data_IF_071997364324
#
_entry.id   IF_071997364324
#
_cell.length_a   1.000
_cell.length_b   1.000
_cell.length_c   1.000
_cell.angle_alpha   90.00
_cell.angle_beta   90.00
_cell.angle_gamma   90.00
#
_symmetry.space_group_name_H-M   'P 1'
#
loop_
_entity.id
_entity.type
_entity.pdbx_description
1 polymer ?
#
# COMPACT_ATOMS: atom_id res chain seq x y z
N UNK A 1 -53.93 23.10 58.80
CA UNK A 1 -52.41 22.85 58.49
C UNK A 1 -52.46 22.92 56.97
N UNK A 2 -51.88 23.67 56.55
CA UNK A 2 -52.00 24.05 54.82
C UNK A 2 -50.82 23.33 53.84
N UNK A 3 -51.25 22.33 53.11
CA UNK A 3 -50.11 22.09 52.57
C UNK A 3 -49.83 22.45 51.26
N UNK A 4 -48.90 23.32 50.96
CA UNK A 4 -48.13 24.17 50.29
C UNK A 4 -48.04 23.66 49.00
N UNK A 5 -48.18 23.73 47.91
CA UNK A 5 -48.21 22.93 46.71
C UNK A 5 -46.65 23.75 45.99
N UNK A 6 -45.25 23.04 46.21
CA UNK A 6 -44.76 23.65 45.39
C UNK A 6 -44.85 23.49 43.52
N UNK A 7 -44.82 24.02 43.01
CA UNK A 7 -44.91 24.18 41.82
C UNK A 7 -43.32 24.23 40.93
N UNK A 8 -42.92 22.97 40.55
CA UNK A 8 -41.57 23.02 40.06
C UNK A 8 -41.47 23.54 39.09
N UNK A 9 -41.30 24.90 38.17
CA UNK A 9 -40.91 25.23 36.95
C UNK A 9 -39.70 24.49 36.41
N UNK A 10 -39.97 23.50 35.40
CA UNK A 10 -38.78 23.22 34.68
C UNK A 10 -38.31 24.05 33.39
N UNK A 11 -37.27 25.22 33.44
CA UNK A 11 -37.41 25.66 32.37
C UNK A 11 -36.75 24.93 31.71
N UNK A 12 -37.01 24.41 30.31
CA UNK A 12 -36.66 24.24 29.34
C UNK A 12 -35.41 25.59 28.36
N UNK A 13 -33.95 25.06 29.15
CA UNK A 13 -33.51 25.96 28.25
C UNK A 13 -33.51 25.30 26.69
N UNK A 14 -34.07 26.28 25.93
CA UNK A 14 -33.61 25.83 24.35
C UNK A 14 -31.67 25.81 24.15
N UNK A 15 -31.56 24.50 24.15
CA UNK A 15 -30.40 24.67 23.57
C UNK A 15 -29.89 25.36 22.22
N UNK A 16 -29.15 26.84 21.47
CA UNK A 16 -29.06 27.20 20.41
C UNK A 16 -28.78 25.76 19.73
N UNK A 17 -29.85 25.60 18.11
CA UNK A 17 -29.49 24.87 17.44
C UNK A 17 -27.49 24.57 17.26
N UNK A 18 -27.25 23.55 17.05
CA UNK A 18 -26.38 22.86 16.54
C UNK A 18 -26.63 23.08 15.12
N UNK A 19 -26.41 23.97 14.53
CA UNK A 19 -25.99 24.02 13.28
C UNK A 19 -24.94 23.04 12.47
N UNK A 20 -25.29 21.91 12.42
CA UNK A 20 -24.30 21.10 11.21
C UNK A 20 -23.77 22.28 10.41
N UNK A 21 -22.21 22.66 10.35
CA UNK A 21 -21.99 22.99 9.22
C UNK A 21 -22.07 22.20 8.36
N UNK A 22 -22.66 23.14 7.09
CA UNK A 22 -22.92 22.23 5.69
C UNK A 22 -21.22 21.58 5.79
N UNK A 23 -21.14 20.67 4.88
CA UNK A 23 -20.17 20.19 4.66
C UNK A 23 -19.77 20.67 2.82
N UNK A 24 -18.75 21.64 3.10
CA UNK A 24 -18.24 22.17 1.84
C UNK A 24 -18.09 21.39 0.91
N UNK A 25 -18.12 21.32 -0.14
CA UNK A 25 -17.11 20.18 -1.42
C UNK A 25 -15.96 20.99 -1.71
N UNK A 26 -14.98 20.79 -1.72
CA UNK A 26 -13.32 21.14 -1.85
C UNK A 26 -13.12 20.92 -3.44
N UNK A 27 -13.00 21.76 -4.17
CA UNK A 27 -12.17 21.23 -5.32
C UNK A 27 -10.34 21.42 -5.35
N UNK A 28 -10.03 20.63 -6.16
CA UNK A 28 -7.74 20.69 -5.75
C UNK A 28 -7.69 21.63 -7.04
N UNK A 29 -6.82 22.85 -5.78
CA UNK A 29 -6.62 24.28 -6.99
C UNK A 29 -5.17 23.73 -7.66
N UNK A 30 -4.41 23.09 -6.63
CA UNK A 30 -2.71 23.02 -7.13
C UNK A 30 -2.66 21.47 -6.07
N UNK A 31 -1.46 20.94 -6.55
CA UNK A 31 -0.68 19.68 -5.86
C UNK A 31 0.49 20.36 -6.00
N UNK A 32 1.81 20.18 -5.20
CA UNK A 32 2.57 20.51 -4.91
C UNK A 32 3.60 19.73 -5.73
N UNK A 33 4.83 19.90 -6.63
CA UNK A 33 5.57 19.55 -7.66
C UNK A 33 6.55 18.20 -6.97
N UNK A 34 6.06 17.21 -7.81
CA UNK A 34 6.67 15.98 -7.40
C UNK A 34 8.08 15.60 -8.06
N UNK A 35 8.73 15.55 -7.39
CA UNK A 35 10.25 14.97 -8.27
C UNK A 35 11.02 14.30 -7.58
N UNK A 36 11.55 13.24 -7.89
CA UNK A 36 12.04 11.80 -7.60
C UNK A 36 13.04 11.40 -8.45
N UNK A 37 14.54 11.34 -7.04
CA UNK A 37 15.89 10.69 -8.03
C UNK A 37 15.73 9.12 -8.23
N UNK A 38 16.36 8.28 -9.14
CA UNK A 38 15.76 7.33 -9.24
C UNK A 38 17.11 6.72 -9.75
N UNK A 39 17.86 5.55 -9.05
CA UNK A 39 18.58 5.09 -9.20
C UNK A 39 18.71 4.07 -10.71
N UNK A 40 19.56 4.07 -11.42
CA UNK A 40 19.59 3.09 -12.60
C UNK A 40 19.17 1.95 -12.38
N UNK A 41 18.49 1.30 -13.27
CA UNK A 41 17.74 -0.18 -12.90
C UNK A 41 16.87 -0.55 -11.93
N UNK A 42 16.41 0.44 -11.09
CA UNK A 42 15.48 0.07 -10.16
C UNK A 42 14.08 1.08 -10.42
N UNK A 43 12.87 0.48 -9.77
CA UNK A 43 12.35 1.58 -9.74
C UNK A 43 11.59 2.71 -8.71
N UNK A 44 11.62 3.38 -9.61
CA UNK A 44 11.03 4.71 -8.64
C UNK A 44 10.22 4.83 -7.69
N UNK A 45 10.93 5.45 -6.50
CA UNK A 45 10.32 4.91 -4.58
C UNK A 45 9.27 6.70 -5.30
N UNK A 46 7.92 6.22 -5.09
CA UNK A 46 6.98 7.27 -5.43
C UNK A 46 6.15 7.46 -4.04
N UNK A 47 5.53 8.63 -4.04
CA UNK A 47 5.02 9.10 -2.49
C UNK A 47 3.79 8.56 -2.31
N UNK A 48 3.56 7.81 -1.55
CA UNK A 48 1.90 7.60 -0.97
C UNK A 48 0.79 8.98 -1.35
N UNK A 49 1.35 10.38 -0.73
CA UNK A 49 0.81 11.32 -0.15
C UNK A 49 1.54 12.38 -0.87
N UNK A 50 0.82 12.79 -1.31
CA UNK A 50 1.16 14.58 -1.97
C UNK A 50 0.50 15.81 -1.34
N UNK A 51 0.92 16.89 -1.31
CA UNK A 51 0.44 18.12 -0.79
C UNK A 51 -0.98 19.12 -1.64
N UNK A 52 -1.75 19.20 -0.96
CA UNK A 52 -2.63 19.48 -2.11
C UNK A 52 -3.14 21.01 -1.31
N UNK A 53 -3.90 21.88 -2.46
CA UNK A 53 -4.29 22.66 -1.83
C UNK A 53 -5.61 23.16 -2.95
N UNK A 54 -6.65 23.53 -2.22
CA UNK A 54 -8.32 23.38 -2.57
C UNK A 54 -8.53 24.93 -2.64
N UNK A 55 -9.27 25.18 -3.56
CA UNK A 55 -9.68 26.32 -4.11
C UNK A 55 -9.81 27.30 -2.95
N UNK A 56 -10.09 26.74 -1.74
CA UNK A 56 -11.12 27.73 -0.44
C UNK A 56 -9.19 27.80 0.18
N UNK A 57 -8.16 27.17 -0.20
CA UNK A 57 -6.90 27.59 0.22
C UNK A 57 -6.41 26.81 1.56
N UNK A 58 -7.71 25.79 1.80
CA UNK A 58 -7.20 25.01 2.23
C UNK A 58 -6.35 23.82 1.80
N UNK A 59 -5.19 23.43 3.19
CA UNK A 59 -3.90 22.06 2.27
C UNK A 59 -3.89 20.55 3.00
N UNK A 60 -3.94 20.10 2.72
CA UNK A 60 -3.68 18.69 3.19
C UNK A 60 -2.89 17.62 2.53
N UNK A 61 -2.60 16.74 3.45
CA UNK A 61 -2.27 15.46 2.60
C UNK A 61 -2.91 14.84 1.95
N UNK A 62 -3.03 14.35 0.37
CA UNK A 62 -3.89 13.38 -0.05
C UNK A 62 -3.34 12.33 -0.26
N UNK A 63 -3.99 11.02 -0.19
CA UNK A 63 -3.39 9.72 -1.17
C UNK A 63 -3.25 9.92 -2.82
N UNK A 64 -2.19 9.74 -3.50
CA UNK A 64 -2.08 9.49 -4.52
C UNK A 64 -2.13 7.73 -4.94
N UNK A 65 -2.67 7.70 -6.07
CA UNK A 65 -2.21 6.45 -6.80
C UNK A 65 -1.57 6.84 -8.01
N UNK A 66 -0.64 6.37 -8.51
CA UNK A 66 0.38 6.13 -9.70
C UNK A 66 -0.30 5.18 -10.30
N UNK A 67 -0.27 5.72 -11.77
CA UNK A 67 -0.68 4.86 -13.00
C UNK A 67 0.94 4.14 -13.33
N UNK A 68 0.95 3.08 -13.85
CA UNK A 68 2.29 2.14 -14.35
C UNK A 68 3.45 2.67 -13.43
N UNK A 69 3.20 2.58 -11.71
CA UNK A 69 3.87 1.78 -10.70
C UNK A 69 4.80 0.39 -11.20
N UNK A 70 6.14 0.49 -12.01
CA UNK A 70 6.43 -0.96 -12.63
C UNK A 70 6.49 -2.07 -11.80
N UNK A 71 5.75 -3.02 -12.78
CA UNK A 71 5.21 -4.62 -12.18
C UNK A 71 6.61 -5.04 -11.79
N UNK A 72 6.38 -6.04 -10.90
CA UNK A 72 7.46 -6.87 -9.98
C UNK A 72 7.49 -7.97 -11.24
N UNK A 73 8.07 -7.92 -12.67
CA UNK A 73 8.33 -8.89 -13.41
C UNK A 73 9.00 -8.76 -14.19
N UNK A 74 9.45 -9.19 -15.15
CA UNK A 74 10.99 -9.38 -16.41
C UNK A 74 10.59 -7.80 -17.22
N UNK A 75 8.96 -7.69 -17.37
CA UNK A 75 9.03 -6.35 -18.42
C UNK A 75 9.14 -4.79 -17.18
N UNK A 76 9.36 -5.18 -16.62
CA UNK A 76 9.62 -4.18 -15.32
C UNK A 76 10.90 -3.95 -15.26
N UNK A 77 11.97 -4.96 -15.11
CA UNK A 77 13.35 -5.09 -15.19
C UNK A 77 13.96 -4.85 -16.82
N UNK A 78 13.05 -4.74 -18.10
CA UNK A 78 13.45 -4.31 -19.11
C UNK A 78 13.10 -3.27 -19.09
N UNK A 79 11.66 -2.59 -18.68
CA UNK A 79 11.65 -1.08 -18.56
C UNK A 79 12.47 -0.05 -17.55
N UNK A 80 13.23 -0.83 -17.00
CA UNK A 80 14.22 -0.03 -15.79
C UNK A 80 15.20 0.45 -16.63
N UNK A 81 15.80 -0.89 -17.37
CA UNK A 81 16.64 -0.78 -18.15
C UNK A 81 16.80 0.38 -19.44
N UNK A 82 15.20 0.94 -19.46
CA UNK A 82 15.26 1.90 -20.49
C UNK A 82 15.55 3.15 -20.49
N UNK A 83 15.86 3.40 -19.04
CA UNK A 83 16.20 4.58 -18.47
C UNK A 83 17.26 5.17 -18.37
N UNK A 84 18.54 4.63 -18.54
CA UNK A 84 19.94 5.25 -18.45
C UNK A 84 20.10 6.44 -17.38
N UNK A 85 21.17 6.48 -16.58
CA UNK A 85 21.40 7.27 -15.44
C UNK A 85 21.60 9.05 -16.42
N UNK A 86 21.43 9.87 -15.78
CA UNK A 86 21.17 11.39 -16.76
C UNK A 86 19.59 11.35 -17.15
N UNK A 87 18.83 10.40 -17.60
CA UNK A 87 17.53 10.64 -18.14
C UNK A 87 16.41 10.91 -17.25
N UNK A 88 15.34 11.63 -17.71
CA UNK A 88 14.35 12.20 -17.37
C UNK A 88 12.96 11.77 -17.46
N UNK A 89 11.88 11.12 -17.05
CA UNK A 89 10.62 10.73 -17.48
C UNK A 89 9.84 11.48 -16.45
N UNK A 90 8.30 11.33 -16.79
CA UNK A 90 7.24 11.57 -16.03
C UNK A 90 6.54 9.71 -15.89
N UNK A 91 5.75 9.95 -14.53
CA UNK A 91 4.71 8.85 -14.32
C UNK A 91 3.95 10.05 -14.28
N UNK A 92 2.56 9.37 -14.48
CA UNK A 92 1.33 9.82 -14.40
C UNK A 92 0.54 9.06 -13.33
N UNK A 93 -0.16 9.98 -12.47
CA UNK A 93 -1.12 9.69 -11.49
C UNK A 93 -2.36 10.78 -10.83
N UNK A 94 -3.14 10.20 -10.16
CA UNK A 94 -4.54 10.67 -9.53
C UNK A 94 -4.38 10.69 -8.13
N UNK A 95 -4.67 11.95 -7.32
CA UNK A 95 -5.05 12.49 -5.92
C UNK A 95 -6.48 11.31 -5.87
N UNK A 96 -6.92 10.65 -4.91
CA UNK A 96 -7.90 10.21 -4.50
C UNK A 96 -8.45 10.89 -3.37
N UNK A 97 -9.49 11.26 -3.55
CA UNK A 97 -10.34 12.02 -3.17
C UNK A 97 -11.63 11.57 -1.95
N UNK A 98 -12.61 12.20 -1.62
CA UNK A 98 -13.85 11.61 -0.94
C UNK A 98 -14.96 12.18 -1.69
N UNK A 99 -16.03 12.19 -0.34
CA UNK A 99 -17.00 13.03 -1.10
C UNK A 99 -17.39 14.36 -0.89
N UNK A 100 -15.82 14.75 -0.33
CA UNK A 100 -16.27 16.01 0.48
C UNK A 100 -15.01 17.13 -0.65
N UNK A 101 -14.20 15.83 -1.36
CA UNK A 101 -12.78 16.75 -2.03
C UNK A 101 -12.92 16.49 -3.30
N UNK A 102 -11.99 16.50 -4.50
CA UNK A 102 -12.07 16.50 -5.39
C UNK A 102 -11.74 14.94 -5.79
N UNK A 103 -12.01 13.78 -6.56
CA UNK A 103 -11.52 12.54 -6.76
C UNK A 103 -10.87 12.75 -8.24
N UNK A 104 -9.80 11.91 -8.45
CA UNK A 104 -9.20 11.30 -9.51
C UNK A 104 -8.43 12.92 -10.23
N UNK A 105 -8.15 14.06 -9.47
CA UNK A 105 -7.31 15.05 -9.76
C UNK A 105 -5.81 14.30 -10.45
N UNK A 106 -5.98 14.70 -11.40
CA UNK A 106 -4.68 14.06 -12.43
C UNK A 106 -3.23 14.80 -11.28
N UNK A 107 -2.05 13.84 -11.71
CA UNK A 107 -0.93 14.42 -11.07
C UNK A 107 0.65 13.68 -11.53
N UNK A 108 1.75 14.48 -12.09
CA UNK A 108 2.68 14.12 -12.05
C UNK A 108 3.95 14.30 -11.38
N UNK A 109 4.75 12.42 -11.23
CA UNK A 109 6.03 13.06 -10.62
C UNK A 109 7.20 13.16 -11.51
N UNK A 110 7.77 13.82 -12.14
CA UNK A 110 9.30 13.92 -12.33
C UNK A 110 10.56 13.05 -12.06
N UNK A 111 10.67 12.17 -12.23
CA UNK A 111 11.51 10.86 -12.47
C UNK A 111 12.84 11.47 -13.04
N UNK A 112 13.90 11.25 -12.22
CA UNK A 112 15.44 11.66 -12.24
C UNK A 112 16.17 10.63 -12.32
N UNK A 113 16.71 10.20 -13.48
CA UNK A 113 17.43 8.60 -13.29
C UNK A 113 19.08 9.11 -12.68
N UNK A 114 19.66 8.44 -11.74
CA UNK A 114 20.83 8.88 -11.49
C UNK A 114 21.76 7.35 -11.43
N UNK A 115 22.49 8.10 -11.36
CA UNK A 115 24.29 6.60 -11.14
C UNK A 115 23.99 5.65 -10.61
N UNK A 116 24.01 7.19 -9.18
CA UNK A 116 24.43 6.04 -8.19
C UNK A 116 23.23 5.96 -7.11
N UNK A 117 23.10 5.47 -6.14
CA UNK A 117 21.80 4.89 -5.21
C UNK A 117 21.22 6.22 -4.31
N UNK A 118 20.41 6.07 -3.66
CA UNK A 118 19.66 7.34 -3.21
C UNK A 118 20.41 7.85 -2.20
N UNK A 119 21.17 9.49 -2.31
CA UNK A 119 21.94 9.80 -1.50
C UNK A 119 21.12 10.79 -0.29
N UNK A 120 20.95 9.93 0.89
CA UNK A 120 21.01 10.34 1.76
C UNK A 120 21.33 12.44 2.57
N UNK A 121 20.79 13.73 2.31
CA UNK A 121 21.44 14.65 3.03
C UNK A 121 21.78 14.70 4.08
N UNK A 122 21.77 13.96 5.04
CA UNK A 122 22.14 13.45 5.79
C UNK A 122 24.11 12.76 6.30
N UNK A 123 24.44 13.19 6.92
CA UNK A 123 25.73 12.67 7.22
C UNK A 123 25.35 11.24 7.82
N UNK A 124 25.37 10.14 7.21
CA UNK A 124 25.38 8.85 7.56
C UNK A 124 26.61 8.17 8.52
N UNK A 125 25.85 8.22 9.91
CA UNK A 125 27.26 8.09 10.97
C UNK A 125 27.17 6.47 10.99
N UNK A 126 26.76 5.30 9.90
CA UNK A 126 26.67 3.90 9.77
C UNK A 126 26.15 3.33 8.93
N UNK A 127 26.93 2.50 8.27
CA UNK A 127 26.35 1.75 6.75
C UNK A 127 25.97 0.58 7.09
N UNK A 128 24.65 -0.07 6.61
CA UNK A 128 24.42 -1.41 6.64
C UNK A 128 24.88 -1.74 5.40
N UNK A 129 24.89 -2.98 5.78
CA UNK A 129 25.67 -4.30 4.38
C UNK A 129 23.41 -4.50 4.01
N UNK A 130 23.89 -5.01 2.71
CA UNK A 130 22.75 -5.42 2.19
C UNK A 130 22.80 -6.80 2.72
N UNK A 131 21.05 -7.55 2.70
CA UNK A 131 21.71 -8.96 3.07
C UNK A 131 21.45 -9.68 2.29
N UNK A 132 22.18 -9.66 1.03
CA UNK A 132 22.97 -10.42 -0.38
C UNK A 132 24.24 -10.43 -0.30
N UNK A 133 25.30 -9.54 0.74
CA UNK A 133 26.33 -9.18 0.97
C UNK A 133 26.97 -9.63 2.39
N UNK A 134 25.83 -10.15 3.11
CA UNK A 134 26.10 -11.23 4.54
C UNK A 134 25.70 -12.31 4.25
N UNK A 135 26.88 -13.35 4.92
CA UNK A 135 26.46 -14.46 4.67
C UNK A 135 27.12 -15.61 6.07
N UNK A 136 26.63 -16.20 6.45
CA UNK A 136 27.02 -17.62 7.55
C UNK A 136 27.48 -18.57 7.13
N UNK A 137 29.37 -18.78 6.88
CA UNK A 137 29.66 -20.02 6.64
C UNK A 137 29.79 -20.85 7.62
N UNK A 138 30.03 -22.25 7.13
CA UNK A 138 30.00 -23.21 8.06
C UNK A 138 28.88 -24.29 8.62
N UNK A 139 29.25 -25.77 9.20
CA UNK A 139 27.94 -26.32 9.40
C UNK A 139 27.27 -26.10 10.75
N UNK A 140 26.79 -25.11 10.75
CA UNK A 140 26.32 -25.06 12.53
C UNK A 140 24.86 -24.51 12.41
N UNK A 141 24.42 -24.56 13.93
CA UNK A 141 22.68 -24.51 13.83
C UNK A 141 22.22 -23.16 13.63
N UNK A 142 22.73 -22.09 13.11
CA UNK A 142 22.20 -21.24 12.22
C UNK A 142 22.11 -20.99 10.47
N UNK A 143 23.25 -21.62 9.95
CA UNK A 143 23.24 -22.60 9.14
C UNK A 143 21.74 -23.06 8.94
N UNK A 144 21.52 -24.52 9.84
CA UNK A 144 20.89 -25.29 9.52
C UNK A 144 19.13 -24.88 9.63
N UNK A 145 18.86 -23.96 10.76
CA UNK A 145 18.20 -23.44 11.08
C UNK A 145 17.48 -22.60 9.85
N UNK A 146 18.27 -21.62 8.90
CA UNK A 146 17.96 -20.61 8.04
C UNK A 146 17.45 -21.87 6.71
N UNK A 147 18.52 -22.89 6.23
CA UNK A 147 18.19 -23.69 5.14
C UNK A 147 16.88 -24.20 5.22
N UNK A 148 16.56 -24.82 6.94
CA UNK A 148 15.32 -25.34 7.29
C UNK A 148 13.75 -23.94 6.85
N UNK A 149 14.37 -23.12 7.85
CA UNK A 149 12.97 -21.49 7.01
C UNK A 149 12.71 -21.48 5.58
N UNK A 150 14.40 -21.45 5.03
CA UNK A 150 13.81 -21.39 3.26
C UNK A 150 13.39 -22.25 2.60
N UNK A 151 13.30 -23.60 2.93
CA UNK A 151 12.64 -24.41 2.56
C UNK A 151 11.20 -24.38 2.86
N UNK A 152 10.68 -24.09 4.08
CA UNK A 152 9.70 -23.51 4.63
C UNK A 152 8.85 -23.03 3.61
N UNK A 153 9.35 -22.05 3.70
CA UNK A 153 8.63 -20.71 3.13
C UNK A 153 8.40 -20.92 1.65
N UNK A 154 9.31 -21.49 0.47
CA UNK A 154 9.64 -21.67 -0.53
C UNK A 154 8.15 -23.11 -0.90
N UNK A 155 7.44 -23.55 0.50
CA UNK A 155 6.62 -24.81 0.38
C UNK A 155 5.41 -23.75 0.43
N UNK A 156 5.18 -22.70 0.84
CA UNK A 156 4.15 -21.97 1.95
C UNK A 156 3.32 -22.07 0.20
N UNK A 157 2.21 -22.10 0.15
CA UNK A 157 0.88 -21.77 -1.03
C UNK A 157 0.21 -20.31 -0.84
N UNK A 158 0.69 -19.84 -1.61
CA UNK A 158 0.98 -18.70 -2.36
C UNK A 158 -1.03 -17.98 -2.90
N UNK A 159 -1.76 -19.24 -2.72
CA UNK A 159 -3.26 -18.90 -2.90
C UNK A 159 -3.88 -18.61 -1.55
N UNK A 160 -3.23 -19.48 -1.03
CA UNK A 160 -3.80 -19.11 0.35
C UNK A 160 -3.64 -17.65 1.25
N UNK A 161 -2.48 -17.22 0.88
CA UNK A 161 -2.01 -15.65 1.54
C UNK A 161 -2.90 -14.66 0.41
N UNK A 162 -3.32 -15.38 -0.62
CA UNK A 162 -4.08 -14.25 -1.67
C UNK A 162 -5.73 -14.60 -1.48
N UNK A 163 -5.95 -15.30 -0.93
CA UNK A 163 -7.54 -15.95 -1.02
C UNK A 163 -8.56 -14.50 -0.18
N UNK A 164 -8.02 -13.83 0.41
CA UNK A 164 -9.00 -12.96 1.29
C UNK A 164 -8.84 -11.24 0.80
N UNK A 165 -7.98 -11.40 -0.30
CA UNK A 165 -7.69 -10.18 -0.74
C UNK A 165 -8.58 -10.50 -2.08
N UNK A 166 -8.67 -11.57 -2.82
CA UNK A 166 -9.00 -12.01 -4.06
C UNK A 166 -11.20 -11.74 -3.30
N UNK A 167 -11.07 -12.45 -2.85
CA UNK A 167 -12.63 -12.60 -2.21
C UNK A 167 -13.07 -11.20 -1.81
N UNK A 168 -12.83 -10.59 -0.93
CA UNK A 168 -13.06 -9.16 -0.58
C UNK A 168 -12.98 -7.99 -1.64
N UNK A 169 -12.64 -8.20 -2.84
CA UNK A 169 -12.57 -7.64 -3.88
C UNK A 169 -13.50 -8.10 -4.64
N UNK A 170 -14.11 -9.29 -4.60
CA UNK A 170 -15.05 -10.21 -6.01
C UNK A 170 -14.76 -10.47 -6.49
N UNK A 171 -13.07 -11.03 -7.01
CA UNK A 171 -12.27 -11.42 -7.91
C UNK A 171 -12.21 -13.21 -7.55
N UNK A 172 -12.27 -13.55 -8.80
CA UNK A 172 -12.81 -15.50 -8.59
C UNK A 172 -11.24 -16.07 -7.25
N UNK A 173 -11.78 -16.70 -6.55
CA UNK A 173 -11.24 -17.53 -5.44
C UNK A 173 -10.75 -19.04 -5.94
N UNK A 174 -11.77 -19.56 -7.41
CA UNK A 174 -11.31 -21.06 -7.70
C UNK A 174 -10.48 -21.47 -8.18
N UNK A 175 -9.79 -22.41 -7.53
CA UNK A 175 -8.34 -22.73 -7.51
C UNK A 175 -7.70 -22.04 -6.43
N UNK A 176 -8.14 -21.77 -5.86
CA UNK A 176 -7.67 -21.07 -4.55
C UNK A 176 -7.52 -21.95 -2.97
N UNK A 177 -6.62 -21.46 -2.04
CA UNK A 177 -6.53 -22.63 -0.98
C UNK A 177 -7.02 -21.40 0.15
N UNK A 178 -8.45 -21.57 0.59
CA UNK A 178 -8.90 -20.77 1.91
C UNK A 178 -8.02 -20.90 3.21
N UNK A 179 -8.03 -19.40 3.11
CA UNK A 179 -7.14 -18.74 4.67
C UNK A 179 -7.40 -19.63 5.77
N UNK A 180 -6.61 -19.54 6.65
CA UNK A 180 -6.97 -19.95 8.05
C UNK A 180 -6.08 -19.21 8.74
N UNK A 181 -6.26 -19.71 10.25
CA UNK A 181 -5.51 -19.37 11.39
C UNK A 181 -5.79 -17.62 11.27
N UNK A 182 -5.15 -16.88 12.34
CA UNK A 182 -5.91 -15.60 12.01
C UNK A 182 -5.96 -14.57 10.93
N UNK A 183 -5.64 -15.21 9.63
CA UNK A 183 -5.97 -14.91 8.61
C UNK A 183 -7.21 -15.40 8.01
N UNK A 184 -8.08 -16.02 8.55
CA UNK A 184 -9.47 -16.97 8.69
C UNK A 184 -10.20 -15.73 7.74
N UNK A 185 -11.17 -16.04 7.05
CA UNK A 185 -12.04 -15.23 6.48
C UNK A 185 -12.95 -14.52 7.77
N UNK A 186 -13.31 -15.67 8.35
CA UNK A 186 -13.75 -14.91 9.78
C UNK A 186 -13.40 -14.30 10.70
N UNK A 187 -12.22 -13.80 10.94
CA UNK A 187 -11.39 -13.00 11.64
C UNK A 187 -11.34 -11.38 11.36
N UNK A 188 -11.01 -10.52 12.12
CA UNK A 188 -10.64 -9.36 11.82
C UNK A 188 -9.14 -9.08 11.29
N UNK A 189 -8.08 -10.26 11.31
CA UNK A 189 -6.35 -10.05 11.19
C UNK A 189 -6.38 -10.34 9.80
N UNK A 190 -7.32 -10.31 8.87
CA UNK A 190 -7.38 -10.29 7.31
C UNK A 190 -5.62 -9.78 7.13
N UNK A 191 -4.80 -10.50 5.71
CA UNK A 191 -3.82 -9.89 5.62
C UNK A 191 -2.28 -9.70 6.64
N UNK A 192 -3.26 -10.54 7.73
CA UNK A 192 -1.34 -10.08 8.91
C UNK A 192 -0.43 -11.23 8.60
N UNK A 193 -0.89 -12.29 8.16
CA UNK A 193 0.34 -13.70 7.78
C UNK A 193 0.64 -13.24 6.22
N UNK A 194 0.07 -12.44 5.10
CA UNK A 194 0.23 -12.02 4.26
C UNK A 194 1.50 -11.80 3.64
N UNK A 195 1.03 -9.99 4.60
CA UNK A 195 2.41 -9.60 5.20
C UNK A 195 3.41 -9.75 5.52
N UNK A 196 3.53 -10.38 6.58
CA UNK A 196 4.76 -11.24 7.17
C UNK A 196 5.22 -12.28 6.14
N UNK A 197 4.69 -13.09 5.26
CA UNK A 197 4.85 -14.07 4.17
C UNK A 197 5.59 -13.02 2.54
N UNK A 198 4.87 -11.66 2.51
CA UNK A 198 5.81 -10.80 1.63
C UNK A 198 7.32 -10.73 2.02
N UNK A 199 7.28 -10.02 3.24
CA UNK A 199 9.00 -9.91 3.85
C UNK A 199 9.48 -10.71 3.37
N UNK A 200 8.94 -11.92 4.17
CA UNK A 200 10.00 -13.05 4.31
C UNK A 200 10.20 -14.08 2.70
N UNK A 201 9.67 -13.77 1.89
CA UNK A 201 9.86 -14.35 0.69
C UNK A 201 10.99 -13.02 0.11
N UNK A 202 10.61 -12.00 -0.01
CA UNK A 202 11.70 -11.12 -0.04
C UNK A 202 12.93 -11.18 0.28
N UNK A 203 13.24 -11.19 1.82
CA UNK A 203 14.71 -11.65 2.68
C UNK A 203 15.05 -12.93 2.32
N UNK A 204 14.14 -13.55 1.78
CA UNK A 204 14.52 -15.24 1.87
C UNK A 204 14.94 -14.92 0.15
N UNK A 205 14.75 -14.78 -0.87
CA UNK A 205 15.51 -14.64 -2.11
C UNK A 205 16.32 -13.40 -1.99
N UNK A 206 16.96 -12.62 -1.31
CA UNK A 206 17.87 -11.73 -0.84
C UNK A 206 19.01 -12.83 -1.08
N UNK A 207 19.24 -13.72 0.17
CA UNK A 207 19.84 -14.57 0.89
C UNK A 207 20.17 -16.11 0.39
N UNK A 208 18.88 -15.88 -0.71
CA UNK A 208 19.09 -18.10 -1.12
C UNK A 208 20.14 -18.25 -1.99
N UNK A 209 20.70 -18.76 -2.06
CA UNK A 209 22.02 -18.98 -3.00
C UNK A 209 21.73 -20.42 -3.79
N UNK A 210 20.96 -21.37 -3.90
CA UNK A 210 20.42 -22.83 -4.57
C UNK A 210 19.48 -21.66 -5.23
N UNK A 211 19.72 -21.93 -6.78
CA UNK A 211 18.91 -21.36 -7.91
C UNK A 211 17.22 -21.97 -7.84
N UNK A 212 16.76 -22.87 -7.54
CA UNK A 212 15.50 -23.31 -7.61
C UNK A 212 14.50 -22.84 -6.48
N UNK A 213 15.33 -22.39 -5.34
CA UNK A 213 14.75 -22.00 -4.51
C UNK A 213 14.54 -20.40 -4.88
N UNK A 214 15.72 -19.49 -5.20
CA UNK A 214 15.38 -18.54 -5.76
C UNK A 214 14.60 -18.35 -6.89
N UNK A 215 14.44 -19.27 -7.72
CA UNK A 215 12.90 -19.59 -8.41
C UNK A 215 11.69 -19.75 -8.24
N UNK A 216 11.76 -20.48 -7.00
CA UNK A 216 10.33 -20.20 -6.64
C UNK A 216 10.21 -19.15 -5.47
N UNK A 217 11.06 -18.50 -5.00
CA UNK A 217 10.36 -17.36 -4.13
C UNK A 217 10.54 -16.15 -5.13
N UNK A 218 11.08 -16.01 -6.40
CA UNK A 218 10.73 -15.02 -7.72
C UNK A 218 9.16 -14.97 -7.91
N UNK A 219 9.10 -16.61 -7.76
CA UNK A 219 7.58 -16.81 -8.84
C UNK A 219 6.49 -16.43 -7.71
N UNK A 220 7.11 -16.73 -6.83
CA UNK A 220 5.92 -16.21 -5.69
C UNK A 220 5.51 -14.61 -5.36
N UNK A 221 6.68 -14.23 -5.28
CA UNK A 221 6.68 -12.43 -4.58
C UNK A 221 6.06 -11.99 -5.73
N UNK A 222 6.31 -12.05 -6.96
CA UNK A 222 5.67 -11.73 -8.61
C UNK A 222 4.59 -12.33 -8.31
N UNK A 223 4.06 -13.05 -8.23
CA UNK A 223 2.57 -13.44 -8.42
C UNK A 223 1.67 -12.78 -7.08
N UNK A 224 2.34 -12.68 -5.78
CA UNK A 224 1.64 -11.92 -4.64
C UNK A 224 1.49 -10.60 -5.41
N UNK A 225 2.64 -9.78 -5.66
CA UNK A 225 2.13 -8.45 -6.23
C UNK A 225 1.25 -8.14 -7.29
N UNK A 226 1.30 -8.70 -7.78
CA UNK A 226 0.34 -9.04 -9.51
C UNK A 226 -0.78 -9.21 -9.04
N UNK A 227 -1.50 -10.01 -8.35
CA UNK A 227 -2.79 -10.26 -7.75
C UNK A 227 -3.09 -9.40 -7.12
N UNK A 228 -2.45 -8.88 -5.92
CA UNK A 228 -2.86 -7.52 -4.90
C UNK A 228 -2.77 -6.11 -5.95
N UNK A 229 -1.99 -5.94 -7.17
CA UNK A 229 -2.41 -5.16 -7.65
C UNK A 229 -3.59 -5.44 -8.65
N UNK A 230 -4.05 -6.51 -8.71
CA UNK A 230 -5.27 -6.94 -9.35
C UNK A 230 -6.56 -6.23 -8.80
N UNK A 231 -6.51 -6.48 -7.13
CA UNK A 231 -7.13 -6.29 -6.14
C UNK A 231 -7.12 -4.82 -6.04
N UNK A 232 -6.36 -4.29 -5.67
CA UNK A 232 -6.04 -2.40 -6.15
C UNK A 232 -6.70 -2.13 -6.75
N UNK A 233 -6.73 -2.09 -8.04
CA UNK A 233 -7.62 -1.97 -9.63
C UNK A 233 -8.90 -1.75 -9.07
N UNK A 234 -9.14 -3.16 -8.85
CA UNK A 234 -10.41 -3.50 -8.71
C UNK A 234 -11.18 -2.53 -7.47
N UNK A 235 -10.30 -2.07 -6.55
CA UNK A 235 -10.81 -1.28 -5.43
C UNK A 235 -10.87 -0.22 -5.92
N UNK A 236 -10.10 0.38 -6.69
CA UNK A 236 -10.44 1.75 -6.98
C UNK A 236 -11.99 2.29 -8.17
N UNK A 237 -12.52 1.00 -9.14
CA UNK A 237 -13.29 1.00 -9.71
C UNK A 237 -14.29 0.80 -8.91
N UNK A 238 -14.38 -0.12 -7.80
CA UNK A 238 -15.50 -0.30 -6.81
C UNK A 238 -16.12 0.97 -6.15
N UNK A 239 -15.26 1.83 -5.77
CA UNK A 239 -15.09 2.98 -5.15
C UNK A 239 -15.30 4.14 -5.99
N UNK A 240 -15.04 4.52 -7.38
CA UNK A 240 -15.49 5.17 -8.05
C UNK A 240 -17.19 5.08 -8.54
N UNK A 241 -17.55 3.59 -8.61
CA UNK A 241 -19.09 3.83 -9.05
C UNK A 241 -19.43 3.61 -7.67
N UNK A 242 -19.82 3.88 -6.43
CA UNK A 242 -19.98 3.34 -5.61
C UNK A 242 -20.06 5.32 -4.87
N UNK A 243 -18.96 5.90 -5.50
CA UNK A 243 -18.49 7.57 -5.09
C UNK A 243 -18.16 7.75 -3.55
N UNK A 244 -17.71 6.75 -2.62
CA UNK A 244 -17.03 6.69 -2.09
C UNK A 244 -15.60 6.98 -1.80
N UNK A 245 -14.95 7.29 -0.29
CA UNK A 245 -13.73 7.44 -0.66
C UNK A 245 -13.15 5.89 -0.19
N UNK A 246 -11.70 5.39 -0.64
CA UNK A 246 -11.66 3.98 -0.47
C UNK A 246 -11.15 3.54 1.06
N UNK A 247 -11.08 4.81 1.65
CA UNK A 247 -10.76 4.69 3.17
C UNK A 247 -11.83 4.36 3.46
N UNK A 248 -12.98 4.85 3.06
CA UNK A 248 -14.76 4.42 4.07
C UNK A 248 -14.94 2.62 4.59
N UNK A 249 -13.70 1.99 4.05
CA UNK A 249 -13.83 0.50 4.30
C UNK A 249 -15.34 0.05 4.37
N UNK A 250 -16.29 0.32 3.70
CA UNK A 250 -17.26 -0.35 3.40
C UNK A 250 -17.21 -1.54 2.52
N UNK A 251 -15.78 -1.85 2.51
CA UNK A 251 -15.32 -3.25 1.15
C UNK A 251 -15.81 -4.75 2.30
N UNK A 252 -16.32 -4.73 3.08
CA UNK A 252 -17.13 -5.99 3.77
C UNK A 252 -18.61 -5.63 3.47
N UNK A 253 -18.90 -6.63 2.37
CA UNK A 253 -20.70 -6.65 2.05
C UNK A 253 -20.80 -7.21 3.36
N UNK A 254 -21.90 -6.15 4.00
CA UNK A 254 -22.51 -6.58 5.10
C UNK A 254 -22.79 -8.25 5.08
N UNK A 255 -22.83 -8.91 5.81
CA UNK A 255 -22.88 -10.44 5.69
C UNK A 255 -24.52 -10.52 5.93
#
# INVERSE_FOLDING_TARGET
MDLKQFTLLIGVACLPGMTTAATVYRTISKVEAISVDCPEGTAPRLPNLVWVTYSDGYSEYRQVRWANAPLADEQAEADAQKHPAGSQYEIGGFVIGDETTDNGYPVKAQIKVVAEGYQTPEKEVAHTFSLADVSIDGDNRLTHNRDEALREICSWDVTQQLYNYRDTYGLSTEGYTKSDGWDSPDTKLKGHGSGHYMSAIAQAYAVATNPEQKAILRKNITRMVNELRECQEKTFVYNKELKRNWEARDFAPEA
#
